data_IF_859122053338
#
_entry.id   IF_859122053338
#
_cell.length_a   1.000
_cell.length_b   1.000
_cell.length_c   1.000
_cell.angle_alpha   90.00
_cell.angle_beta   90.00
_cell.angle_gamma   90.00
#
_symmetry.space_group_name_H-M   'P 1'
#
loop_
_entity.id
_entity.type
_entity.pdbx_description
1 polymer ?
#
# COMPACT_ATOMS: atom_id res chain seq x y z
N UNK A 1 -16.02 0.07 10.43
CA UNK A 1 -15.03 -0.77 10.20
C UNK A 1 -13.99 0.76 10.66
N UNK A 2 -13.02 0.75 11.14
CA UNK A 2 -12.08 1.80 11.46
C UNK A 2 -11.36 2.11 10.37
N UNK A 3 -10.99 3.68 10.23
CA UNK A 3 -10.49 4.43 9.24
C UNK A 3 -9.05 4.72 9.61
N UNK A 4 -8.26 4.53 8.52
CA UNK A 4 -7.17 5.01 8.89
C UNK A 4 -6.33 6.30 8.09
N UNK A 5 -6.09 7.08 8.95
CA UNK A 5 -5.69 8.05 8.28
C UNK A 5 -4.24 8.20 7.37
N UNK A 6 -4.30 8.40 6.31
CA UNK A 6 -3.06 8.06 4.59
C UNK A 6 -2.51 9.14 5.09
N UNK A 7 -1.36 9.41 4.81
CA UNK A 7 -0.22 10.71 4.13
C UNK A 7 0.63 10.11 3.43
N UNK A 8 0.60 10.79 2.14
CA UNK A 8 1.37 10.52 1.22
C UNK A 8 3.07 11.16 1.86
N UNK A 9 3.93 10.57 1.54
CA UNK A 9 5.74 10.58 1.98
C UNK A 9 6.15 10.03 0.51
N UNK A 10 7.43 10.45 0.59
CA UNK A 10 8.59 10.11 -0.21
C UNK A 10 9.47 8.55 0.53
N UNK A 11 9.08 7.61 -0.41
CA UNK A 11 9.84 6.41 0.34
C UNK A 11 11.53 6.49 -0.07
N UNK A 12 12.16 6.34 1.17
CA UNK A 12 14.03 5.74 0.92
C UNK A 12 13.86 4.80 1.43
N UNK A 13 14.60 4.20 0.53
CA UNK A 13 14.76 2.68 0.74
C UNK A 13 16.49 2.52 1.00
N UNK A 14 16.77 2.01 2.59
CA UNK A 14 17.92 2.30 3.14
C UNK A 14 18.54 0.62 2.89
N UNK A 15 17.93 -0.22 2.88
CA UNK A 15 18.74 -1.90 3.12
C UNK A 15 17.74 -2.96 2.33
N UNK A 16 18.08 -4.73 2.54
CA UNK A 16 17.49 -5.22 1.62
C UNK A 16 15.83 -5.97 2.15
N UNK A 17 16.23 -5.21 3.81
CA UNK A 17 14.97 -5.68 4.85
C UNK A 17 13.74 -4.43 4.44
N UNK A 18 12.53 -5.09 5.26
CA UNK A 18 11.16 -3.87 4.98
C UNK A 18 11.55 -3.25 6.28
N UNK A 19 12.30 -3.76 7.55
CA UNK A 19 12.54 -2.12 8.54
C UNK A 19 13.28 -1.21 7.69
N UNK A 20 13.97 -1.42 6.96
CA UNK A 20 14.64 -0.42 6.76
C UNK A 20 14.47 0.79 5.90
N UNK A 21 12.80 0.33 5.02
CA UNK A 21 12.21 2.05 4.97
C UNK A 21 11.33 2.86 5.79
N UNK A 22 12.00 4.30 4.98
CA UNK A 22 12.18 5.84 5.58
C UNK A 22 11.65 6.48 5.12
N UNK A 23 10.94 7.46 5.40
CA UNK A 23 10.35 8.95 5.21
C UNK A 23 11.74 9.70 4.63
N UNK A 24 11.66 10.02 3.64
CA UNK A 24 13.02 10.40 3.03
C UNK A 24 13.03 12.43 3.66
N UNK A 25 12.04 13.32 4.19
CA UNK A 25 11.72 14.36 4.46
C UNK A 25 12.74 14.18 5.85
N UNK A 26 11.78 12.80 6.34
CA UNK A 26 12.65 12.83 8.03
C UNK A 26 13.61 12.55 8.42
N UNK A 27 13.91 11.49 7.49
CA UNK A 27 14.90 10.09 7.59
C UNK A 27 14.53 9.25 8.66
N UNK A 28 13.14 9.02 9.10
CA UNK A 28 12.68 8.45 10.31
C UNK A 28 12.03 6.92 9.63
N UNK A 29 11.39 5.76 10.24
CA UNK A 29 10.42 5.08 9.50
C UNK A 29 9.97 5.01 9.51
N UNK A 30 8.76 4.54 8.30
CA UNK A 30 7.57 4.60 7.53
C UNK A 30 6.96 4.36 8.93
N UNK A 31 5.61 4.67 9.16
CA UNK A 31 4.94 4.79 10.31
C UNK A 31 3.57 3.96 9.76
N UNK A 32 2.42 3.73 10.69
CA UNK A 32 1.02 3.28 10.22
C UNK A 32 0.70 4.89 9.24
N UNK A 33 -0.44 4.60 8.51
CA UNK A 33 -0.58 5.60 7.79
C UNK A 33 0.12 6.11 6.52
N UNK A 34 1.76 6.13 7.04
CA UNK A 34 2.43 6.55 5.47
C UNK A 34 1.73 5.16 4.57
N UNK A 35 1.91 6.13 2.97
CA UNK A 35 1.47 6.16 1.93
C UNK A 35 2.81 6.07 1.10
N UNK A 36 3.20 5.62 0.00
CA UNK A 36 4.33 6.00 -0.95
C UNK A 36 4.28 5.05 -1.90
N UNK A 37 4.59 5.97 -3.31
CA UNK A 37 4.40 4.60 -4.85
C UNK A 37 5.70 4.21 -4.57
N UNK A 38 5.42 2.79 -4.99
CA UNK A 38 6.47 2.09 -4.85
C UNK A 38 6.72 1.68 -6.31
N UNK A 39 7.48 2.15 -7.10
CA UNK A 39 7.55 2.21 -8.24
C UNK A 39 8.43 0.75 -8.73
N UNK A 40 9.24 0.27 -7.80
CA UNK A 40 10.23 -0.69 -8.25
C UNK A 40 9.68 -2.04 -8.01
N UNK A 41 8.86 -1.57 -7.68
CA UNK A 41 7.50 -3.23 -7.87
C UNK A 41 7.20 -3.92 -8.90
N UNK A 42 7.30 -3.22 -9.66
CA UNK A 42 6.85 -3.72 -11.29
C UNK A 42 7.95 -4.07 -11.98
N UNK A 43 9.24 -3.83 -11.71
CA UNK A 43 10.25 -4.42 -12.39
C UNK A 43 11.53 -5.82 -11.76
N UNK A 44 11.10 -5.70 -10.24
CA UNK A 44 11.91 -6.32 -8.71
C UNK A 44 11.08 -7.20 -8.87
N UNK A 45 10.02 -6.84 -8.26
CA UNK A 45 8.83 -7.61 -8.21
C UNK A 45 7.48 -7.85 -9.02
N UNK A 46 7.49 -8.21 -9.91
CA UNK A 46 6.13 -7.89 -11.09
C UNK A 46 5.24 -9.22 -10.68
N UNK A 47 5.70 -10.25 -10.03
CA UNK A 47 4.88 -11.37 -8.84
C UNK A 47 4.19 -11.32 -8.23
N UNK A 48 4.08 -9.78 -7.33
CA UNK A 48 3.19 -9.03 -6.76
C UNK A 48 2.02 -8.32 -7.08
N UNK A 49 2.29 -7.55 -8.46
CA UNK A 49 0.75 -6.92 -8.91
C UNK A 49 0.12 -7.03 -9.16
N UNK A 50 -0.69 -6.99 -9.08
CA UNK A 50 -2.31 -7.87 -9.38
C UNK A 50 -2.28 -7.62 -10.72
N UNK A 51 -3.49 -8.68 -11.15
CA UNK A 51 -3.84 -8.87 -12.72
C UNK A 51 -4.54 -7.93 -13.34
N UNK A 52 -5.20 -6.99 -12.17
CA UNK A 52 -6.05 -5.91 -12.88
C UNK A 52 -5.72 -4.72 -12.67
N UNK A 53 -4.48 -4.78 -12.58
CA UNK A 53 -3.45 -2.96 -11.95
C UNK A 53 -3.14 -2.57 -13.61
N UNK A 54 -2.95 -2.95 -14.29
CA UNK A 54 -2.50 -3.00 -16.10
C UNK A 54 -3.96 -2.58 -16.37
N UNK A 55 -5.26 -3.15 -16.21
CA UNK A 55 -6.37 -3.05 -17.03
C UNK A 55 -7.18 -1.58 -16.22
N UNK A 56 -6.60 -1.13 -14.50
CA UNK A 56 -7.65 -0.39 -13.81
C UNK A 56 -6.87 0.62 -13.57
N UNK A 57 -5.33 -0.28 -12.78
CA UNK A 57 -4.88 1.64 -12.14
C UNK A 57 -3.52 2.01 -12.33
N UNK A 58 -3.05 1.35 -14.07
CA UNK A 58 -1.96 1.15 -14.77
C UNK A 58 -1.60 3.68 -15.47
N UNK A 59 -2.75 4.07 -14.68
CA UNK A 59 -2.58 5.24 -14.72
C UNK A 59 -1.62 6.14 -13.84
N UNK A 60 -1.16 5.38 -12.80
CA UNK A 60 -0.43 5.45 -11.46
C UNK A 60 0.40 4.74 -11.10
N UNK A 61 1.48 4.98 -10.72
CA UNK A 61 2.23 3.72 -10.18
C UNK A 61 1.70 3.05 -8.94
N UNK A 62 2.25 1.58 -8.75
CA UNK A 62 1.61 1.19 -7.25
C UNK A 62 2.04 1.99 -6.26
N UNK A 63 0.50 1.54 -5.35
CA UNK A 63 0.92 2.19 -4.15
C UNK A 63 0.85 1.37 -2.81
N UNK A 64 1.36 1.12 -2.01
CA UNK A 64 2.15 0.76 -1.14
C UNK A 64 1.55 1.74 -0.04
N UNK A 65 1.17 0.86 1.34
CA UNK A 65 0.98 1.77 2.57
C UNK A 65 1.06 0.44 3.80
N UNK A 66 1.33 1.40 4.77
CA UNK A 66 1.84 0.93 6.45
C UNK A 66 0.61 1.36 6.92
N UNK A 67 -0.23 0.00 7.51
CA UNK A 67 -1.03 -0.52 8.34
C UNK A 67 -0.68 -0.45 9.80
N UNK A 68 -1.66 -0.63 10.33
CA UNK A 68 -1.40 -0.43 12.04
C UNK A 68 -1.15 -1.41 12.71
N UNK A 69 -0.85 -2.85 12.49
CA UNK A 69 0.06 -3.72 12.67
C UNK A 69 1.72 -3.73 11.89
N UNK A 70 2.16 -2.37 11.30
CA UNK A 70 2.96 -2.15 10.63
C UNK A 70 3.31 -2.93 9.78
N UNK A 71 1.96 -3.78 9.10
CA UNK A 71 2.30 -4.66 8.04
C UNK A 71 2.41 -3.97 6.85
N UNK A 72 3.25 -4.01 5.68
CA UNK A 72 3.04 -3.34 4.43
C UNK A 72 2.10 -4.35 3.73
N UNK A 73 1.33 -3.05 2.90
CA UNK A 73 0.07 -3.54 2.50
C UNK A 73 0.00 -2.73 1.26
N UNK A 74 0.38 -3.89 -0.27
CA UNK A 74 0.50 -2.87 -1.44
C UNK A 74 -1.17 -3.00 -2.21
N UNK A 75 -1.60 -1.61 -2.25
CA UNK A 75 -3.02 -1.46 -2.73
C UNK A 75 -2.97 -2.59 -4.22
N UNK A 76 -2.06 -2.13 -5.16
CA UNK A 76 -2.27 -2.87 -6.31
C UNK A 76 -1.43 -4.30 -6.29
N UNK A 77 -1.71 -4.76 -5.48
CA UNK A 77 -0.49 -6.18 -4.84
C UNK A 77 -1.59 -6.86 -5.06
N UNK A 78 -0.78 -8.31 -5.06
CA UNK A 78 -1.33 -9.42 -4.43
C UNK A 78 -1.07 -9.84 -2.92
N UNK A 79 -1.75 -10.38 -2.60
CA UNK A 79 -0.96 -10.78 -1.16
C UNK A 79 0.22 -12.16 -1.07
N UNK A 80 1.50 -11.06 -0.35
CA UNK A 80 2.38 -12.03 -0.05
C UNK A 80 2.12 -12.63 0.98
N UNK A 81 1.55 -14.02 1.10
CA UNK A 81 2.03 -15.36 2.08
C UNK A 81 1.76 -16.56 1.61
N UNK A 82 2.90 -17.32 2.53
CA UNK A 82 2.96 -19.01 2.21
C UNK A 82 1.61 -19.69 2.27
N UNK A 83 0.52 -19.12 1.46
CA UNK A 83 -0.05 -20.41 1.28
C UNK A 83 -1.62 -20.19 2.09
N UNK A 84 -2.19 -19.20 2.03
CA UNK A 84 -3.43 -18.77 2.67
C UNK A 84 -4.47 -17.31 3.00
N UNK A 85 -5.08 -17.74 2.07
CA UNK A 85 -6.23 -16.41 1.75
C UNK A 85 -6.50 -15.17 0.60
N UNK A 86 -7.10 -15.08 0.03
CA UNK A 86 -7.22 -14.28 -1.22
C UNK A 86 -7.17 -13.17 -1.57
N UNK A 87 -7.35 -12.00 -1.97
CA UNK A 87 -8.07 -11.17 -2.30
C UNK A 87 -8.20 -10.73 -3.83
N UNK A 88 -8.49 -11.14 -4.88
CA UNK A 88 -8.99 -10.95 -6.10
C UNK A 88 -8.26 -10.59 -6.80
N UNK A 89 -8.51 -10.14 -8.17
CA UNK A 89 -7.46 -9.24 -9.12
C UNK A 89 -6.94 -8.02 -8.74
N UNK A 90 -7.16 -7.70 -7.61
CA UNK A 90 -6.49 -6.56 -7.04
C UNK A 90 -7.71 -5.41 -6.43
N UNK A 91 -7.37 -4.33 -5.81
CA UNK A 91 -8.65 -3.15 -5.21
C UNK A 91 -8.78 -2.57 -6.85
N UNK A 92 -10.24 -2.20 -6.56
CA UNK A 92 -10.53 -1.33 -7.71
C UNK A 92 -9.98 0.20 -6.93
N UNK A 93 -9.21 1.14 -7.66
CA UNK A 93 -8.93 2.25 -6.76
C UNK A 93 -9.17 3.37 -7.97
N UNK A 94 -9.70 4.37 -7.39
CA UNK A 94 -9.97 5.84 -7.80
C UNK A 94 -8.94 6.71 -7.04
N UNK A 95 -8.25 7.69 -8.26
CA UNK A 95 -7.75 9.05 -7.87
C UNK A 95 -6.22 8.37 -7.63
N UNK A 96 -5.20 9.36 -7.47
CA UNK A 96 -3.67 9.50 -7.16
C UNK A 96 -3.41 9.51 -5.25
N UNK A 97 -2.74 9.07 -4.97
CA UNK A 97 -2.40 9.26 -3.50
C UNK A 97 -2.24 11.33 -3.17
N UNK A 98 -2.63 11.48 -2.58
CA UNK A 98 -3.00 11.28 -0.98
C UNK A 98 -4.95 10.76 -1.23
N UNK A 99 -5.46 11.10 -2.09
CA UNK A 99 -6.58 11.35 -2.53
C UNK A 99 -7.15 9.74 -3.17
N UNK A 100 -6.31 8.92 -2.53
CA UNK A 100 -6.72 7.91 -3.17
C UNK A 100 -8.29 7.33 -2.49
N UNK A 101 -9.21 6.69 -3.34
CA UNK A 101 -10.52 5.51 -3.38
C UNK A 101 -10.24 4.65 -3.51
N UNK A 102 -10.28 3.35 -2.71
CA UNK A 102 -10.79 2.26 -2.23
C UNK A 102 -12.47 1.89 -2.63
N UNK A 103 -12.92 0.73 -3.44
CA UNK A 103 -14.23 0.51 -3.57
C UNK A 103 -14.87 -0.40 -2.32
N UNK A 104 -13.70 -0.57 -1.90
CA UNK A 104 -14.13 -1.90 -0.61
C UNK A 104 -13.29 -1.94 0.45
N UNK A 105 -13.43 -1.70 1.84
CA UNK A 105 -12.72 -1.26 2.87
C UNK A 105 -11.43 -2.93 2.85
N UNK A 106 -10.48 -2.77 3.49
CA UNK A 106 -9.37 -3.74 3.65
C UNK A 106 -10.26 -5.01 4.71
N UNK A 107 -10.22 -6.04 4.23
CA UNK A 107 -10.67 -7.32 4.87
C UNK A 107 -9.91 -8.08 4.68
N UNK A 108 -10.40 -9.29 5.46
CA UNK A 108 -9.76 -10.38 5.35
C UNK A 108 -7.77 -10.40 4.94
N UNK A 109 -7.23 -9.73 5.25
CA UNK A 109 -5.85 -9.17 5.11
C UNK A 109 -5.22 -9.95 5.99
N UNK A 110 -3.51 -10.61 5.39
CA UNK A 110 -3.09 -11.19 6.77
C UNK A 110 -2.79 -10.44 7.99
N UNK A 111 -2.41 -9.34 7.77
CA UNK A 111 -2.22 -8.35 9.04
C UNK A 111 -2.90 -7.98 10.02
N UNK A 112 -4.40 -8.76 10.25
CA UNK A 112 -5.09 -9.05 11.27
C UNK A 112 -5.65 -7.52 10.99
N UNK A 113 -5.30 -6.62 10.38
CA UNK A 113 -6.62 -4.86 10.37
C UNK A 113 -7.25 -5.49 8.97
N UNK A 114 -8.38 -4.60 9.50
CA UNK A 114 -9.56 -4.64 8.75
C UNK A 114 -10.02 -2.85 9.05
N UNK A 115 -10.26 -1.94 8.00
CA UNK A 115 -11.16 -1.14 7.78
C UNK A 115 -10.81 -0.15 6.44
N UNK A 116 -11.14 1.37 6.87
CA UNK A 116 -11.02 1.66 5.35
C UNK A 116 -9.88 2.79 5.55
N UNK A 117 -9.52 3.00 3.92
CA UNK A 117 -8.51 4.51 4.12
C UNK A 117 -9.34 5.63 4.45
N UNK A 118 -8.51 6.76 4.87
CA UNK A 118 -9.28 8.26 4.96
C UNK A 118 -7.64 9.24 4.10
N UNK A 119 -8.19 9.94 3.01
CA UNK A 119 -7.22 10.74 2.76
C UNK A 119 -6.92 12.05 3.83
N UNK A 120 -5.48 11.57 4.38
CA UNK A 120 -4.67 12.52 5.40
C UNK A 120 -5.16 13.90 5.15
N UNK A 121 -5.42 14.42 5.78
CA UNK A 121 -5.65 16.20 5.90
C UNK A 121 -3.90 16.72 5.75
N UNK A 122 -3.78 17.22 4.48
CA UNK A 122 -2.57 18.30 4.29
C UNK A 122 -2.45 18.60 5.48
N UNK A 123 -0.94 17.88 6.07
CA UNK A 123 0.10 18.96 6.40
C UNK A 123 0.63 20.51 6.46
#
# INVERSE_FOLDING_TARGET
MPTLACRLVEMEYRESKRTSMADRATGRPLRPGDMFYHRAVLTRFPGWIAPNYRRQNAHRPPVALILPDTTLFLVDGLPYDSGSGYYGDGYTVRGDAPRLTITEPITDHPSGWTGWLAAGRRA
#
